data_IF_793455785322
#
_entry.id   IF_793455785322
#
_cell.length_a   1.000
_cell.length_b   1.000
_cell.length_c   1.000
_cell.angle_alpha   90.00
_cell.angle_beta   90.00
_cell.angle_gamma   90.00
#
_symmetry.space_group_name_H-M   'P 1'
#
loop_
_entity.id
_entity.type
_entity.pdbx_description
1 polymer ?
#
# COMPACT_ATOMS: atom_id res chain seq x y z
N UNK A 1 18.70 -4.43 7.38
CA UNK A 1 18.19 -3.79 7.16
C UNK A 1 18.82 -1.90 6.94
N UNK A 2 18.54 -2.07 5.49
CA UNK A 2 19.59 -0.13 5.48
C UNK A 2 18.41 0.54 4.70
N UNK A 3 18.30 2.01 4.91
CA UNK A 3 17.22 2.54 4.33
C UNK A 3 18.00 3.94 4.46
N UNK A 4 17.77 4.90 3.41
CA UNK A 4 18.56 5.91 3.15
C UNK A 4 17.15 7.07 3.43
N UNK A 5 15.99 7.06 3.47
CA UNK A 5 15.11 7.90 3.70
C UNK A 5 13.96 7.44 5.17
N UNK A 6 13.55 8.13 5.89
CA UNK A 6 12.16 7.85 6.67
C UNK A 6 11.11 8.87 6.37
N UNK A 7 10.73 8.64 5.49
CA UNK A 7 8.98 8.96 4.96
C UNK A 7 7.62 7.86 5.91
N UNK A 8 8.08 7.22 6.47
CA UNK A 8 7.10 5.78 6.64
C UNK A 8 7.22 5.89 8.77
N UNK A 9 8.29 6.76 9.12
CA UNK A 9 8.13 6.27 10.81
C UNK A 9 7.32 6.89 11.88
N UNK A 10 6.36 7.78 11.51
CA UNK A 10 5.69 8.71 12.11
C UNK A 10 4.18 8.22 11.31
N UNK A 11 4.24 7.96 10.40
CA UNK A 11 2.35 7.00 10.25
C UNK A 11 2.23 5.49 10.64
N UNK A 12 3.18 5.10 11.39
CA UNK A 12 3.21 3.89 12.02
C UNK A 12 1.26 3.63 12.79
N UNK A 13 0.92 4.86 13.73
CA UNK A 13 -0.25 5.06 14.39
C UNK A 13 -1.16 4.89 13.38
N UNK A 14 -0.79 5.10 12.62
CA UNK A 14 -2.14 5.06 11.21
C UNK A 14 -2.68 3.52 10.81
N UNK A 15 -0.97 2.96 10.69
CA UNK A 15 -1.12 1.93 10.04
C UNK A 15 -1.57 0.82 11.07
N UNK A 16 -1.11 0.70 12.46
CA UNK A 16 -1.67 0.20 13.56
C UNK A 16 -3.26 -0.02 13.86
N UNK A 17 -3.70 1.35 13.77
CA UNK A 17 -5.03 1.51 13.44
C UNK A 17 -6.02 0.87 12.33
N UNK A 18 -5.49 0.94 11.27
CA UNK A 18 -5.58 0.45 9.96
C UNK A 18 -6.09 -1.35 10.02
N UNK A 19 -4.73 -1.93 10.29
CA UNK A 19 -4.57 -3.46 10.68
C UNK A 19 -5.22 -4.08 11.94
N UNK A 20 -6.15 -3.11 13.01
CA UNK A 20 -6.22 -3.52 13.81
C UNK A 20 -7.14 -4.87 13.76
N UNK A 21 -8.43 -4.60 13.50
CA UNK A 21 -9.47 -5.43 13.08
C UNK A 21 -9.23 -6.22 11.83
N UNK A 22 -8.61 -6.37 11.19
CA UNK A 22 -8.18 -7.39 9.83
C UNK A 22 -7.76 -8.73 10.73
N UNK A 23 -8.39 -9.63 9.25
CA UNK A 23 -7.99 -11.43 10.07
C UNK A 23 -6.00 -11.43 9.67
N UNK A 24 -6.08 -12.25 10.75
CA UNK A 24 -4.48 -12.53 11.01
C UNK A 24 -3.66 -13.07 10.16
N UNK A 25 -4.16 -14.29 9.45
CA UNK A 25 -3.27 -14.25 7.89
C UNK A 25 -3.99 -13.08 6.85
N UNK A 26 -3.02 -11.57 6.87
CA UNK A 26 -3.13 -10.68 6.18
C UNK A 26 -2.69 -11.25 4.60
N UNK A 27 -3.67 -10.73 3.70
CA UNK A 27 -3.06 -10.73 2.61
C UNK A 27 -2.98 -9.25 1.76
N UNK A 28 -1.41 -8.64 2.05
CA UNK A 28 -1.54 -6.98 1.54
C UNK A 28 -0.94 -6.58 0.10
N UNK A 29 -1.16 -5.72 0.16
CA UNK A 29 -1.03 -4.68 -1.54
C UNK A 29 -0.42 -3.47 -0.99
N UNK A 30 1.13 -2.87 -1.72
CA UNK A 30 1.61 -1.58 -1.33
C UNK A 30 1.49 -1.43 -3.03
N UNK A 31 1.26 0.27 -3.08
CA UNK A 31 1.62 0.73 -4.47
C UNK A 31 2.53 1.93 -3.88
N UNK A 32 3.90 1.76 -4.72
CA UNK A 32 4.85 2.54 -3.96
C UNK A 32 5.33 2.23 -3.09
N UNK A 33 6.13 1.62 -3.12
CA UNK A 33 7.55 0.95 -2.56
C UNK A 33 8.89 1.10 -2.35
N UNK A 34 9.23 2.17 -2.77
CA UNK A 34 10.76 2.62 -2.46
C UNK A 34 11.76 1.76 -1.83
N UNK A 35 12.64 1.90 -1.02
CA UNK A 35 13.72 0.98 -0.30
C UNK A 35 12.62 -0.32 0.41
N UNK A 36 11.28 -0.42 0.65
CA UNK A 36 10.78 -1.24 1.58
C UNK A 36 10.48 -0.89 2.84
N UNK A 37 10.19 0.58 3.64
CA UNK A 37 10.95 0.66 4.33
C UNK A 37 9.54 0.43 5.21
N UNK A 38 7.86 0.58 4.44
CA UNK A 38 6.68 0.07 4.89
C UNK A 38 6.62 -1.08 4.85
N UNK A 39 6.65 -1.62 3.65
CA UNK A 39 6.68 -3.20 2.76
C UNK A 39 7.70 -3.91 4.20
N UNK A 40 8.40 -3.29 4.75
CA UNK A 40 9.33 -4.17 6.17
C UNK A 40 8.71 -4.00 7.52
N UNK A 41 8.06 -3.17 7.66
CA UNK A 41 7.38 -2.95 9.04
C UNK A 41 5.94 -3.48 8.96
N UNK A 42 5.09 -3.57 8.11
CA UNK A 42 4.03 -4.60 7.36
C UNK A 42 4.40 -6.08 7.99
N UNK A 43 5.69 -6.32 7.35
CA UNK A 43 5.88 -7.88 7.22
C UNK A 43 6.17 -8.16 8.93
N UNK A 44 6.89 -7.63 9.72
CA UNK A 44 7.41 -7.46 10.99
C UNK A 44 5.93 -7.52 11.80
N UNK A 45 5.15 -6.76 11.71
CA UNK A 45 3.77 -6.77 12.09
C UNK A 45 3.09 -7.52 11.65
N UNK A 46 2.87 -8.25 10.71
CA UNK A 46 2.04 -9.73 10.57
C UNK A 46 2.40 -10.75 11.33
N UNK A 47 1.24 -11.60 11.41
CA UNK A 47 1.60 -12.79 12.07
C UNK A 47 2.65 -13.25 10.87
N UNK A 48 3.11 -14.65 11.54
CA UNK A 48 4.34 -15.73 11.06
C UNK A 48 3.86 -15.83 9.88
N UNK A 49 2.99 -15.81 8.86
CA UNK A 49 2.13 -16.05 7.88
C UNK A 49 1.00 -15.30 6.72
N UNK A 50 1.50 -14.94 5.98
CA UNK A 50 0.65 -14.24 5.23
C UNK A 50 1.31 -13.69 3.69
N UNK A 51 0.92 -12.64 2.85
CA UNK A 51 1.51 -11.99 1.80
C UNK A 51 1.51 -10.82 1.57
N UNK A 52 2.53 -10.44 1.12
CA UNK A 52 2.38 -8.94 0.83
C UNK A 52 2.69 -8.61 -0.77
N UNK A 53 2.36 -8.01 -1.27
CA UNK A 53 2.70 -7.54 -2.96
C UNK A 53 3.07 -6.29 -2.90
N UNK A 54 4.13 -6.02 -3.36
CA UNK A 54 4.83 -4.54 -3.47
C UNK A 54 4.79 -3.80 -5.03
N UNK A 55 4.02 -3.13 -5.08
CA UNK A 55 4.26 -2.96 -6.54
C UNK A 55 5.31 -1.34 -6.85
N UNK A 56 6.35 -1.39 -7.49
CA UNK A 56 7.32 -0.14 -7.70
C UNK A 56 7.59 -0.02 -9.45
N UNK A 57 8.12 0.58 -10.26
CA UNK A 57 8.71 0.52 -11.61
C UNK A 57 10.15 0.44 -11.52
N UNK A 58 10.36 0.90 -10.32
CA UNK A 58 12.01 1.51 -9.99
C UNK A 58 12.80 2.36 -11.40
N UNK A 59 12.03 2.98 -12.13
CA UNK A 59 13.20 3.81 -13.00
C UNK A 59 14.20 4.28 -12.88
N UNK A 60 14.82 3.69 -13.60
CA UNK A 60 16.38 3.84 -13.22
C UNK A 60 17.12 4.24 -12.05
N UNK A 61 16.84 3.27 -10.89
CA UNK A 61 16.44 3.31 -9.45
C UNK A 61 17.25 1.77 -9.15
N UNK A 62 18.45 1.04 -10.25
CA UNK A 62 18.62 -0.13 -9.30
C UNK A 62 19.25 0.03 -8.07
N UNK A 63 20.01 1.08 -7.91
CA UNK A 63 20.58 0.98 -6.39
C UNK A 63 19.22 0.76 -5.03
N UNK A 64 18.34 1.66 -5.83
CA UNK A 64 16.58 1.29 -4.56
C UNK A 64 16.33 0.06 -4.93
N UNK A 65 16.02 -0.27 -6.00
CA UNK A 65 15.67 -1.78 -6.13
C UNK A 65 16.27 -3.18 -5.56
N UNK A 66 17.53 -2.95 -5.58
CA UNK A 66 18.20 -3.84 -4.69
C UNK A 66 18.04 -3.71 -3.31
N UNK A 67 18.17 -2.24 -2.55
CA UNK A 67 17.47 -2.11 -1.20
C UNK A 67 16.49 -3.09 -0.52
N UNK A 68 15.41 -2.79 -1.47
CA UNK A 68 14.50 -3.07 -1.33
C UNK A 68 14.19 -4.55 -1.50
N UNK A 69 15.32 -5.44 -2.32
CA UNK A 69 15.24 -7.16 -2.25
C UNK A 69 16.20 -7.48 -0.95
N UNK A 70 17.17 -6.47 -1.08
CA UNK A 70 17.76 -6.88 0.50
C UNK A 70 16.57 -6.89 1.83
N UNK A 71 16.18 -5.70 2.42
CA UNK A 71 15.56 -5.30 3.19
C UNK A 71 14.59 -6.26 3.50
N UNK A 72 13.65 -6.75 2.48
CA UNK A 72 12.42 -7.40 2.14
C UNK A 72 12.76 -9.19 2.38
N UNK A 73 14.12 -9.09 2.14
CA UNK A 73 14.50 -10.95 2.44
C UNK A 73 14.79 -10.70 3.58
N UNK A 74 15.60 -9.67 4.54
CA UNK A 74 16.13 -9.79 5.75
C UNK A 74 14.56 -9.67 7.00
N UNK A 75 13.42 -9.16 6.74
CA UNK A 75 12.57 -8.60 7.30
C UNK A 75 11.34 -10.01 6.95
N UNK A 76 12.01 -10.92 6.19
CA UNK A 76 10.65 -12.50 6.43
C UNK A 76 12.05 -13.02 6.64
N UNK A 77 12.92 -13.34 7.17
CA UNK A 77 14.15 -14.42 7.48
C UNK A 77 13.40 -14.98 8.58
N UNK A 78 13.30 -16.38 8.67
CA UNK A 78 12.30 -17.14 9.85
C UNK A 78 10.74 -17.16 9.97
N UNK A 79 10.52 -15.80 9.24
CA UNK A 79 8.89 -16.41 8.81
C UNK A 79 8.40 -17.07 7.98
N UNK A 80 6.95 -17.45 7.72
CA UNK A 80 6.48 -17.73 6.75
C UNK A 80 5.63 -17.24 5.39
N UNK A 81 6.17 -15.56 5.98
CA UNK A 81 5.49 -14.60 4.87
C UNK A 81 6.48 -14.58 3.69
N UNK A 82 5.50 -14.09 2.46
CA UNK A 82 5.73 -14.48 0.87
C UNK A 82 5.83 -12.68 0.72
N UNK A 83 7.02 -12.26 0.22
CA UNK A 83 7.24 -10.91 -0.07
C UNK A 83 7.28 -11.22 -1.42
N UNK A 84 6.62 -10.64 -2.18
CA UNK A 84 6.43 -10.60 -3.74
C UNK A 84 6.44 -8.97 -4.59
N UNK A 85 7.33 -8.55 -4.90
CA UNK A 85 8.02 -7.66 -5.93
C UNK A 85 6.94 -7.44 -7.22
N UNK A 86 6.39 -6.79 -7.32
CA UNK A 86 6.09 -6.32 -9.05
C UNK A 86 6.57 -5.45 -9.48
N UNK A 87 8.02 -5.36 -10.34
CA UNK A 87 8.70 -4.40 -10.73
C UNK A 87 8.08 -3.70 -11.86
N UNK A 88 6.61 -3.02 -12.27
CA UNK A 88 5.96 -2.48 -12.73
C UNK A 88 5.32 -1.46 -12.74
N UNK A 89 4.52 -0.38 -13.85
CA UNK A 89 3.85 0.92 -13.25
C UNK A 89 2.81 0.10 -12.52
N UNK A 90 2.13 0.66 -11.74
CA UNK A 90 1.07 0.06 -10.76
C UNK A 90 -0.29 -0.32 -12.02
N UNK A 91 -0.89 0.54 -12.68
CA UNK A 91 -1.58 0.53 -13.49
C UNK A 91 -1.18 -0.97 -14.45
N UNK A 92 -0.33 -0.88 -14.88
CA UNK A 92 0.25 -2.51 -15.70
C UNK A 92 0.11 -3.82 -14.09
N UNK A 93 0.55 -3.16 -13.18
CA UNK A 93 0.52 -4.64 -12.14
C UNK A 93 -0.73 -4.42 -11.33
N UNK A 94 -1.73 -3.72 -11.32
CA UNK A 94 -3.01 -3.93 -11.01
C UNK A 94 -3.99 -4.75 -12.35
N UNK A 95 -3.72 -4.14 -12.86
CA UNK A 95 -4.05 -5.08 -14.29
C UNK A 95 -4.34 -6.38 -14.68
N UNK A 96 -2.95 -6.93 -13.87
CA UNK A 96 -2.66 -8.28 -13.80
C UNK A 96 -3.01 -8.83 -13.06
N UNK A 97 -3.19 -8.21 -11.59
CA UNK A 97 -3.76 -8.42 -9.82
C UNK A 97 -5.44 -8.62 -10.37
N UNK A 98 -5.97 -8.09 -11.12
CA UNK A 98 -7.26 -8.02 -11.83
C UNK A 98 -7.66 -9.44 -12.16
N UNK A 99 -6.90 -9.57 -13.39
CA UNK A 99 -7.34 -10.75 -14.31
C UNK A 99 -6.69 -12.18 -13.37
N UNK A 100 -6.16 -11.89 -12.64
CA UNK A 100 -5.62 -13.16 -11.77
C UNK A 100 -6.85 -13.29 -10.83
N UNK A 101 -7.47 -12.58 -10.38
CA UNK A 101 -8.32 -12.16 -9.45
C UNK A 101 -8.28 -12.24 -8.01
N UNK A 102 -6.76 -11.76 -7.76
CA UNK A 102 -6.40 -11.51 -6.56
C UNK A 102 -7.43 -10.90 -5.77
N UNK A 103 -7.28 -10.91 -4.37
CA UNK A 103 -7.60 -10.11 -3.13
C UNK A 103 -7.09 -9.48 -1.96
N UNK A 104 -7.15 -9.37 -1.63
CA UNK A 104 -6.15 -8.24 -0.13
C UNK A 104 -7.31 -7.44 1.09
N UNK A 105 -6.96 -7.63 1.77
CA UNK A 105 -7.27 -7.28 3.28
C UNK A 105 -6.59 -6.03 3.20
N UNK A 106 -5.43 -5.51 3.38
CA UNK A 106 -4.96 -3.93 3.39
C UNK A 106 -4.80 -3.51 2.14
N UNK A 107 -4.57 -2.50 1.94
CA UNK A 107 -4.22 -1.56 0.53
C UNK A 107 -3.77 -0.74 1.16
N UNK A 108 -2.20 -0.41 1.01
CA UNK A 108 -1.65 1.21 0.78
C UNK A 108 -1.32 1.65 -0.40
N UNK A 109 -1.71 2.71 -0.56
CA UNK A 109 -1.71 3.58 -1.65
C UNK A 109 -0.91 4.70 -1.78
N UNK A 110 1.38 4.60 -1.86
CA UNK A 110 2.05 5.66 -1.88
C UNK A 110 2.71 5.74 -2.99
N UNK A 111 2.09 5.75 -4.23
CA UNK A 111 2.66 5.85 -5.35
C UNK A 111 3.08 6.90 -6.16
N UNK A 112 2.55 7.21 -7.49
CA UNK A 112 2.71 8.56 -8.22
C UNK A 112 1.75 9.42 -7.39
N UNK A 113 2.33 10.98 -7.08
CA UNK A 113 1.59 11.93 -6.80
C UNK A 113 1.03 12.49 -7.50
N UNK A 114 0.84 12.67 -9.00
CA UNK A 114 -0.20 13.31 -10.09
C UNK A 114 -1.47 12.61 -9.33
N UNK A 115 -2.49 13.46 -9.47
CA UNK A 115 -4.20 13.40 -9.25
C UNK A 115 -5.05 12.53 -9.81
N UNK A 116 -4.43 11.96 -11.23
CA UNK A 116 -5.11 11.47 -12.28
C UNK A 116 -4.39 10.01 -12.07
N UNK A 117 -3.71 10.04 -11.90
CA UNK A 117 -2.86 8.59 -11.37
C UNK A 117 -3.22 8.22 -10.02
N UNK A 118 -3.06 8.64 -8.84
CA UNK A 118 -3.73 8.59 -7.56
C UNK A 118 -5.10 7.85 -7.72
N UNK A 119 -5.88 8.74 -8.48
CA UNK A 119 -7.38 8.04 -8.86
C UNK A 119 -7.56 7.03 -9.24
N UNK A 120 -6.63 6.74 -10.20
CA UNK A 120 -6.99 5.79 -10.78
C UNK A 120 -6.73 4.17 -10.05
N UNK A 121 -5.06 4.90 -9.77
CA UNK A 121 -4.75 3.57 -8.79
C UNK A 121 -5.31 3.11 -7.93
N UNK A 122 -6.56 4.02 -6.80
CA UNK A 122 -7.07 4.26 -6.19
C UNK A 122 -8.27 3.24 -6.59
N UNK A 123 -8.66 3.38 -7.89
CA UNK A 123 -10.23 2.69 -8.31
C UNK A 123 -10.28 1.59 -8.67
N UNK A 124 -8.85 0.93 -9.13
CA UNK A 124 -8.47 -0.18 -9.85
C UNK A 124 -8.58 -0.89 -8.76
N UNK A 125 -7.64 -0.52 -7.68
CA UNK A 125 -7.00 -1.33 -6.35
C UNK A 125 -8.42 -1.01 -5.18
N UNK A 126 -9.60 -0.82 -5.61
CA UNK A 126 -10.74 -0.85 -4.50
C UNK A 126 -11.74 -2.61 -5.65
N UNK A 127 -11.38 -2.68 -6.66
CA UNK A 127 -12.02 -3.83 -7.24
C UNK A 127 -10.89 -4.99 -6.40
N UNK A 128 -9.84 -4.72 -6.11
CA UNK A 128 -8.79 -6.09 -5.19
C UNK A 128 -9.05 -6.05 -3.78
N UNK A 129 -9.66 -4.80 -3.07
CA UNK A 129 -9.88 -5.12 -1.62
C UNK A 129 -11.02 -6.16 -1.08
N UNK A 130 -11.07 -7.00 -0.81
CA UNK A 130 -12.36 -7.66 -0.16
C UNK A 130 -13.19 -6.67 1.00
N UNK A 131 -14.79 -7.01 1.15
CA UNK A 131 -15.41 -6.58 2.06
C UNK A 131 -14.28 -6.71 2.86
N UNK A 132 -14.71 -5.20 3.82
CA UNK A 132 -14.35 -5.11 5.54
C UNK A 132 -13.02 -4.95 5.59
N UNK A 133 -12.06 -4.78 4.18
CA UNK A 133 -11.04 -4.85 4.30
C UNK A 133 -10.67 -3.15 4.11
N UNK A 134 -9.34 -2.74 4.51
CA UNK A 134 -8.82 -1.19 4.75
C UNK A 134 -7.99 -0.86 3.68
N UNK A 135 -8.41 0.53 2.74
CA UNK A 135 -7.51 1.24 2.28
C UNK A 135 -6.76 2.31 2.22
N UNK A 136 -5.73 2.45 2.72
CA UNK A 136 -5.14 3.67 3.42
C UNK A 136 -4.42 4.09 2.17
N UNK A 137 -4.43 5.80 2.19
CA UNK A 137 -4.04 6.79 1.28
C UNK A 137 -2.62 7.98 2.02
N UNK A 138 -1.50 7.98 1.31
CA UNK A 138 -0.53 8.74 1.97
C UNK A 138 -0.84 9.75 1.72
N UNK A 139 -0.28 10.95 2.26
CA UNK A 139 0.23 12.55 1.43
C UNK A 139 -1.32 13.23 1.44
N UNK A 140 -2.15 12.75 1.93
CA UNK A 140 -3.48 13.33 1.79
C UNK A 140 -3.43 14.81 2.41
N UNK A 141 -2.59 15.37 3.32
CA UNK A 141 -2.70 16.47 4.03
C UNK A 141 -1.52 17.14 4.00
N UNK A 142 -0.65 16.55 3.02
CA UNK A 142 0.86 17.14 2.82
C UNK A 142 0.23 17.98 1.46
N UNK A 143 1.44 19.23 2.13
CA UNK A 143 1.12 20.98 1.47
C UNK A 143 0.91 21.19 0.30
N UNK A 144 2.25 20.35 -0.52
CA UNK A 144 2.57 20.93 -1.47
C UNK A 144 2.34 20.05 -2.74
N UNK A 145 1.25 18.49 -2.32
CA UNK A 145 1.40 17.11 -3.27
C UNK A 145 -0.06 17.65 -3.52
N UNK A 146 -0.46 17.32 -4.99
CA UNK A 146 -1.62 17.53 -5.19
C UNK A 146 -2.42 15.78 -5.54
N UNK A 147 -1.80 14.94 -4.99
CA UNK A 147 -2.68 13.75 -4.00
C UNK A 147 -3.69 14.00 -3.52
N UNK A 148 -3.92 14.90 -3.02
CA UNK A 148 -5.24 14.95 -2.09
C UNK A 148 -6.02 15.27 -3.57
N UNK A 149 -6.15 15.10 -4.30
CA UNK A 149 -7.70 16.12 -5.49
C UNK A 149 -7.45 14.24 -5.91
N UNK A 150 -6.50 13.61 -6.42
CA UNK A 150 -6.99 12.32 -6.97
C UNK A 150 -7.88 11.61 -5.81
N UNK A 151 -7.31 11.26 -4.47
CA UNK A 151 -8.03 11.32 -3.07
C UNK A 151 -9.06 11.55 -3.47
N UNK A 152 -9.57 12.71 -2.92
CA UNK A 152 -11.06 13.34 -3.25
C UNK A 152 -12.08 12.56 -4.58
N UNK A 153 -11.18 12.48 -5.54
CA UNK A 153 -12.28 12.02 -6.35
C UNK A 153 -12.35 10.45 -6.48
N UNK A 154 -11.54 10.31 -6.02
CA UNK A 154 -11.75 8.23 -5.23
C UNK A 154 -13.24 8.73 -4.55
N UNK A 155 -13.19 9.24 -3.07
CA UNK A 155 -13.87 9.43 -2.24
C UNK A 155 -15.48 9.91 -2.98
N UNK A 156 -15.25 10.58 -3.87
CA UNK A 156 -16.59 11.46 -4.28
C UNK A 156 -17.31 9.91 -5.24
N UNK A 157 -16.14 9.59 -6.08
CA UNK A 157 -16.79 8.15 -7.00
C UNK A 157 -17.48 6.70 -6.32
N UNK A 158 -16.66 6.69 -5.04
CA UNK A 158 -17.28 5.88 -4.00
C UNK A 158 -17.89 5.88 -2.68
N UNK A 159 -18.79 6.97 -2.91
CA UNK A 159 -19.71 7.90 -1.94
C UNK A 159 -20.45 6.42 -1.40
N UNK A 160 -20.80 6.30 0.14
CA UNK A 160 -21.80 5.16 0.31
C UNK A 160 -21.24 3.48 0.36
N UNK A 161 -19.87 3.48 -0.40
CA UNK A 161 -19.45 2.06 -0.52
C UNK A 161 -18.45 1.97 0.67
N UNK A 162 -17.97 2.72 1.53
CA UNK A 162 -17.02 2.65 2.42
C UNK A 162 -17.48 3.58 3.79
N UNK A 163 -17.05 3.16 5.15
CA UNK A 163 -16.75 4.26 6.48
C UNK A 163 -15.59 4.35 6.35
N UNK A 164 -15.19 5.54 6.91
CA UNK A 164 -13.89 6.55 7.06
C UNK A 164 -13.49 5.98 8.21
N UNK A 165 -11.98 5.39 8.60
CA UNK A 165 -11.45 4.89 9.43
C UNK A 165 -10.75 5.81 10.01
N UNK A 166 -10.00 6.90 8.94
CA UNK A 166 -9.23 8.18 9.62
C UNK A 166 -8.72 8.92 8.78
N UNK A 167 -8.94 10.26 8.92
CA UNK A 167 -8.62 11.59 8.45
C UNK A 167 -7.55 12.05 9.25
N UNK A 168 -6.22 12.33 8.81
CA UNK A 168 -5.20 13.20 8.94
C UNK A 168 -4.00 13.31 7.66
N UNK A 169 -3.18 13.28 7.99
CA UNK A 169 -1.84 13.24 7.19
C UNK A 169 -2.02 12.02 5.93
N UNK A 170 -2.55 10.95 6.56
CA UNK A 170 -3.10 9.97 5.80
C UNK A 170 -4.71 9.76 5.64
N UNK A 171 -5.07 9.26 4.69
CA UNK A 171 -6.52 8.70 4.62
C UNK A 171 -7.06 7.80 4.20
N UNK A 172 -7.98 7.23 5.72
CA UNK A 172 -8.38 5.53 5.49
C UNK A 172 -9.71 4.88 5.88
N UNK A 173 -9.96 4.46 4.78
CA UNK A 173 -11.40 4.00 4.60
C UNK A 173 -11.64 2.51 4.97
N UNK A 174 -12.71 2.06 4.70
CA UNK A 174 -12.82 0.62 5.15
C UNK A 174 -14.09 0.15 4.48
N UNK A 175 -14.10 -0.70 3.42
CA UNK A 175 -14.97 -0.91 2.54
C UNK A 175 -16.37 -1.95 2.98
N UNK A 176 -17.68 -1.17 2.42
CA UNK A 176 -18.79 -1.89 2.74
C UNK A 176 -18.99 -2.98 2.52
#
# INVERSE_FOLDING_TARGET
MNFTADWFTHNIPNFEKCLKDLPERKRILEIGAYEGRATCWLIKNMDDYGTIYSIDPYPNMPEIEERFIQNTREATKGTSIISCLIKNTSYRALTQLINQKQEFDFIYVDGDHDPATTLTDAAMAWGLLRQGGVMLFDDYEYPHEPTKVGIQGFMQGFVGKYDLVLQNYQLAVRKK
#
